data_IF_278168131728
#
_entry.id   IF_278168131728
#
_cell.length_a   1.000
_cell.length_b   1.000
_cell.length_c   1.000
_cell.angle_alpha   90.00
_cell.angle_beta   90.00
_cell.angle_gamma   90.00
#
_symmetry.space_group_name_H-M   'P 1'
#
loop_
_entity.id
_entity.type
_entity.pdbx_description
1 polymer ?
#
# COMPACT_ATOMS: atom_id res chain seq x y z
N UNK A 1 13.30 51.31 -16.28
CA UNK A 1 12.13 50.58 -15.75
C UNK A 1 12.22 49.18 -16.64
N UNK A 2 12.88 48.00 -15.55
CA UNK A 2 12.70 46.89 -15.91
C UNK A 2 11.80 45.79 -14.91
N UNK A 3 10.29 45.84 -15.86
CA UNK A 3 9.41 45.56 -15.20
C UNK A 3 9.41 44.05 -14.91
N UNK A 4 9.57 43.31 -13.34
CA UNK A 4 9.58 41.64 -13.04
C UNK A 4 8.63 41.04 -13.50
N UNK A 5 8.55 40.06 -14.06
CA UNK A 5 7.06 39.40 -14.71
C UNK A 5 6.95 38.85 -13.19
N UNK A 6 5.56 38.89 -12.73
CA UNK A 6 5.08 38.30 -11.54
C UNK A 6 4.89 36.58 -12.27
N UNK A 7 5.15 35.78 -12.00
CA UNK A 7 5.01 34.31 -12.32
C UNK A 7 3.74 33.91 -10.86
N UNK A 8 2.90 33.89 -11.13
CA UNK A 8 1.46 33.29 -10.63
C UNK A 8 1.77 31.22 -9.83
N UNK A 9 2.36 31.06 -9.12
CA UNK A 9 2.61 30.06 -8.80
C UNK A 9 1.63 29.46 -8.22
N UNK A 10 0.49 28.82 -9.33
CA UNK A 10 -0.94 28.24 -9.52
C UNK A 10 -0.70 26.95 -8.44
N UNK A 11 -0.83 27.16 -6.63
CA UNK A 11 -1.10 26.17 -5.90
C UNK A 11 -2.56 25.74 -6.32
N UNK A 12 -2.44 24.15 -7.13
CA UNK A 12 -3.28 23.32 -6.99
C UNK A 12 -3.62 22.58 -5.83
N UNK A 13 -4.89 23.49 -4.88
CA UNK A 13 -5.72 23.01 -3.97
C UNK A 13 -6.39 21.24 -4.79
N UNK A 14 -5.44 20.58 -4.12
CA UNK A 14 -6.17 19.12 -4.24
C UNK A 14 -7.21 19.26 -3.23
N UNK A 15 -8.66 19.61 -4.08
CA UNK A 15 -9.61 19.27 -3.42
C UNK A 15 -10.11 17.73 -3.65
N UNK A 16 -10.87 17.09 -2.70
CA UNK A 16 -11.21 15.57 -2.98
C UNK A 16 -12.21 15.35 -3.93
N UNK A 17 -11.82 14.01 -4.65
CA UNK A 17 -12.45 14.19 -5.84
C UNK A 17 -13.89 13.55 -5.16
N UNK A 18 -15.18 14.28 -5.88
CA UNK A 18 -16.43 13.49 -5.54
C UNK A 18 -16.74 12.79 -5.97
N UNK A 19 -16.63 11.42 -4.95
CA UNK A 19 -17.55 10.11 -5.19
C UNK A 19 -19.53 10.33 -5.91
N UNK A 20 -19.05 9.90 -7.34
CA UNK A 20 -20.18 10.29 -7.90
C UNK A 20 -20.56 8.95 -9.06
N UNK A 21 -21.38 8.72 -9.66
CA UNK A 21 -21.20 7.64 -10.41
C UNK A 21 -20.80 7.82 -11.48
N UNK A 22 -20.29 9.06 -12.38
CA UNK A 22 -19.21 9.43 -13.18
C UNK A 22 -17.78 8.97 -12.74
N UNK A 23 -17.28 9.39 -11.35
CA UNK A 23 -16.00 9.30 -10.76
C UNK A 23 -15.64 8.24 -10.22
N UNK A 24 -16.67 7.18 -10.19
CA UNK A 24 -16.35 6.01 -8.98
C UNK A 24 -15.64 4.87 -9.43
N UNK A 25 -15.74 4.78 -11.08
CA UNK A 25 -14.69 4.11 -11.71
C UNK A 25 -13.11 4.42 -11.21
N UNK A 26 -12.77 5.63 -12.01
CA UNK A 26 -11.92 6.45 -11.81
C UNK A 26 -11.20 6.25 -10.04
N UNK A 27 -11.88 6.45 -9.22
CA UNK A 27 -11.56 6.69 -7.81
C UNK A 27 -11.09 5.42 -7.40
N UNK A 28 -11.83 4.28 -7.61
CA UNK A 28 -11.89 2.85 -7.39
C UNK A 28 -10.63 2.24 -7.90
N UNK A 29 -10.12 2.45 -9.37
CA UNK A 29 -9.14 2.10 -9.65
C UNK A 29 -7.62 3.09 -9.08
N UNK A 30 -7.84 4.06 -8.59
CA UNK A 30 -6.35 5.09 -8.02
C UNK A 30 -6.58 4.18 -6.47
N UNK A 31 -7.40 3.66 -5.87
CA UNK A 31 -7.40 3.25 -4.56
C UNK A 31 -7.55 1.97 -4.46
N UNK A 32 -7.45 1.12 -5.33
CA UNK A 32 -7.13 -0.46 -5.16
C UNK A 32 -5.88 -0.34 -5.16
N UNK A 33 -5.00 -1.44 -4.31
CA UNK A 33 -3.94 -1.70 -5.12
C UNK A 33 -3.28 -2.28 -6.56
N UNK A 34 -2.19 -2.12 -6.67
CA UNK A 34 -1.53 -2.58 -8.11
C UNK A 34 -1.80 -3.66 -8.08
N UNK A 35 -1.63 -4.82 -8.93
CA UNK A 35 -0.30 -6.17 -8.48
C UNK A 35 0.61 -6.03 -8.47
N UNK A 36 1.60 -5.12 -8.76
CA UNK A 36 2.67 -4.95 -8.23
C UNK A 36 3.23 -4.79 -6.72
N UNK A 37 2.22 -3.88 -5.91
CA UNK A 37 1.39 -3.86 -4.49
C UNK A 37 1.29 -5.26 -4.09
N UNK A 38 0.29 -6.05 -4.37
CA UNK A 38 0.26 -7.39 -4.29
C UNK A 38 1.32 -8.41 -4.37
N UNK A 39 1.93 -8.05 -4.80
CA UNK A 39 3.38 -9.31 -5.13
C UNK A 39 3.72 -9.81 -3.80
N UNK A 40 3.55 -9.95 -2.45
CA UNK A 40 3.45 -10.42 -1.16
C UNK A 40 2.69 -11.48 -1.18
N UNK A 41 1.15 -11.73 -1.74
CA UNK A 41 0.62 -12.42 -1.85
C UNK A 41 0.62 -13.84 -2.62
N UNK A 42 2.15 -13.35 -3.22
CA UNK A 42 2.24 -15.08 -4.27
C UNK A 42 3.39 -15.53 -3.38
N UNK A 43 3.52 -14.66 -2.36
CA UNK A 43 4.45 -16.08 -1.08
C UNK A 43 3.88 -16.85 -0.68
N UNK A 44 4.34 -18.30 -0.29
CA UNK A 44 3.14 -19.40 0.24
C UNK A 44 3.37 -19.08 1.74
N UNK A 45 2.97 -18.25 2.28
CA UNK A 45 2.70 -18.07 3.57
C UNK A 45 2.62 -18.67 4.45
N UNK A 46 3.27 -19.72 5.35
CA UNK A 46 2.81 -20.41 7.10
C UNK A 46 1.29 -19.37 7.97
N UNK A 47 0.24 -19.70 8.11
CA UNK A 47 -0.19 -19.16 9.02
C UNK A 47 0.58 -19.63 10.64
N UNK A 48 0.97 -20.45 10.62
CA UNK A 48 1.11 -20.70 11.75
C UNK A 48 3.19 -20.87 11.52
N UNK A 49 3.44 -20.13 13.06
CA UNK A 49 4.43 -19.95 13.15
C UNK A 49 5.52 -21.46 13.10
N UNK A 50 4.84 -22.24 13.89
CA UNK A 50 5.48 -23.85 14.09
C UNK A 50 5.60 -24.73 13.00
N UNK A 51 4.89 -24.40 12.44
CA UNK A 51 4.99 -24.96 11.12
C UNK A 51 6.00 -24.93 10.15
N UNK A 52 6.02 -23.43 9.95
CA UNK A 52 7.48 -22.64 9.52
C UNK A 52 8.73 -23.29 9.87
N UNK A 53 8.93 -23.65 11.45
CA UNK A 53 9.85 -23.85 12.04
C UNK A 53 10.49 -25.49 11.60
N UNK A 54 9.09 -25.82 12.05
CA UNK A 54 9.16 -26.91 11.20
C UNK A 54 9.74 -28.06 10.24
N UNK A 55 9.17 -26.64 8.68
CA UNK A 55 9.99 -27.16 7.26
C UNK A 55 11.21 -26.25 7.09
N UNK A 56 11.82 -25.29 8.22
CA UNK A 56 12.74 -24.13 7.82
C UNK A 56 13.75 -24.85 8.29
N UNK A 57 13.72 -26.13 9.64
CA UNK A 57 14.93 -26.76 10.08
C UNK A 57 15.43 -28.30 9.45
N UNK A 58 14.14 -29.05 8.76
CA UNK A 58 14.21 -29.98 7.76
C UNK A 58 15.06 -29.59 6.59
N UNK A 59 14.59 -28.30 6.39
CA UNK A 59 15.11 -27.76 4.81
C UNK A 59 16.17 -26.98 5.28
N UNK A 60 16.77 -26.84 6.01
CA UNK A 60 18.21 -25.82 6.37
C UNK A 60 18.21 -24.62 6.04
N UNK A 61 16.93 -24.06 6.84
CA UNK A 61 17.18 -22.68 5.83
C UNK A 61 16.61 -21.43 6.29
N UNK A 62 16.91 -20.62 6.58
CA UNK A 62 16.40 -19.15 6.98
C UNK A 62 14.76 -18.82 7.25
N UNK A 63 14.39 -18.29 8.33
CA UNK A 63 12.86 -18.04 8.20
C UNK A 63 12.63 -16.55 8.23
N UNK A 64 11.70 -15.96 7.36
CA UNK A 64 11.18 -14.48 7.23
C UNK A 64 9.79 -14.91 8.01
N UNK A 65 9.89 -13.83 9.14
CA UNK A 65 8.72 -13.27 9.66
C UNK A 65 7.95 -12.25 9.62
N UNK A 66 6.74 -12.55 9.13
CA UNK A 66 5.81 -11.43 9.09
C UNK A 66 4.74 -11.36 9.92
N UNK A 67 4.71 -10.15 10.87
CA UNK A 67 3.91 -10.05 12.11
C UNK A 67 3.20 -8.71 12.14
N UNK A 68 2.29 -8.46 12.21
CA UNK A 68 2.00 -7.07 12.04
C UNK A 68 1.68 -6.64 13.86
N UNK A 69 2.60 -5.43 13.84
CA UNK A 69 2.69 -5.49 15.66
C UNK A 69 1.86 -4.39 16.32
N UNK A 70 0.49 -4.53 15.46
CA UNK A 70 -0.50 -3.52 15.27
C UNK A 70 -2.22 -3.96 15.48
N UNK A 71 -3.02 -3.22 16.26
CA UNK A 71 -4.76 -3.72 16.27
C UNK A 71 -5.00 -3.86 14.57
N UNK A 72 -5.34 -4.70 14.22
CA UNK A 72 -6.21 -5.52 12.69
C UNK A 72 -6.89 -4.17 12.67
N UNK A 73 -7.27 -3.33 13.20
CA UNK A 73 -8.13 -2.17 12.59
C UNK A 73 -7.60 -0.76 12.58
N UNK A 74 -5.84 -0.90 12.86
CA UNK A 74 -5.63 0.30 12.98
C UNK A 74 -6.32 1.25 14.38
N UNK A 75 -6.78 1.07 15.69
CA UNK A 75 -7.35 1.66 16.33
C UNK A 75 -6.44 1.78 17.57
N UNK A 76 -5.29 2.91 17.48
CA UNK A 76 -4.50 3.30 18.57
C UNK A 76 -4.68 4.52 18.45
#
# INVERSE_FOLDING_TARGET
MRRLPLFLLATSAAFAQELTDSSYAAIRDHVLPSADELRWTAVDWRASFWDAVVEAQKADKPILLWAMNGHPLACT
#
